data_IF_446146898334
#
_entry.id   IF_446146898334
#
_cell.length_a   1.000
_cell.length_b   1.000
_cell.length_c   1.000
_cell.angle_alpha   90.00
_cell.angle_beta   90.00
_cell.angle_gamma   90.00
#
_symmetry.space_group_name_H-M   'P 1'
#
loop_
_entity.id
_entity.type
_entity.pdbx_description
1 polymer ?
#
# COMPACT_ATOMS: atom_id res chain seq x y z
N UNK A 1 -19.69 61.34 -59.28
CA UNK A 1 -19.99 61.10 -57.91
C UNK A 1 -19.90 59.33 -57.67
N UNK A 2 -18.51 58.51 -57.94
CA UNK A 2 -18.35 57.20 -57.11
C UNK A 2 -18.43 57.33 -55.92
N UNK A 3 -18.75 56.23 -55.19
CA UNK A 3 -18.41 55.64 -53.97
C UNK A 3 -17.31 54.50 -53.37
N UNK A 4 -16.46 55.26 -53.17
CA UNK A 4 -14.98 54.02 -52.06
C UNK A 4 -16.09 52.86 -51.48
N UNK A 5 -15.90 51.49 -51.86
CA UNK A 5 -16.46 50.58 -50.55
C UNK A 5 -14.81 50.60 -49.99
N UNK A 6 -14.95 50.36 -48.60
CA UNK A 6 -13.71 49.91 -48.11
C UNK A 6 -13.29 48.27 -47.68
N UNK A 7 -12.18 47.64 -48.24
CA UNK A 7 -12.13 46.27 -48.15
C UNK A 7 -12.12 45.51 -46.71
N UNK A 8 -12.62 44.62 -46.61
CA UNK A 8 -12.03 44.16 -45.29
C UNK A 8 -11.12 43.40 -45.15
N UNK A 9 -10.50 43.67 -43.82
CA UNK A 9 -9.33 42.96 -43.50
C UNK A 9 -9.65 41.41 -42.70
N UNK A 10 -8.74 40.56 -43.38
CA UNK A 10 -9.06 39.03 -43.00
C UNK A 10 -8.92 38.65 -40.94
N UNK A 11 -9.88 38.43 -40.50
CA UNK A 11 -9.99 37.84 -39.18
C UNK A 11 -9.02 37.17 -39.19
N UNK A 12 -8.08 37.39 -38.13
CA UNK A 12 -6.82 36.45 -37.96
C UNK A 12 -7.79 35.43 -36.94
N UNK A 13 -7.94 34.22 -37.48
CA UNK A 13 -8.46 33.42 -35.93
C UNK A 13 -7.28 32.61 -35.21
N UNK A 14 -7.81 33.07 -33.79
CA UNK A 14 -7.21 32.64 -32.49
C UNK A 14 -6.32 31.29 -32.79
N UNK A 15 -5.29 31.11 -32.77
CA UNK A 15 -4.69 29.57 -32.94
C UNK A 15 -4.40 29.69 -31.36
N UNK A 16 -4.25 30.72 -30.34
CA UNK A 16 -4.59 30.79 -28.88
C UNK A 16 -5.38 30.02 -28.13
N UNK A 17 -6.56 29.65 -28.70
CA UNK A 17 -7.94 28.80 -27.85
C UNK A 17 -7.61 27.37 -27.47
N UNK A 18 -6.68 26.68 -28.48
CA UNK A 18 -6.81 25.31 -28.57
C UNK A 18 -5.52 25.08 -27.84
N UNK A 19 -4.73 25.83 -27.54
CA UNK A 19 -3.28 25.67 -26.91
C UNK A 19 -3.13 25.53 -25.31
N UNK A 20 -4.39 26.32 -24.76
CA UNK A 20 -5.46 26.07 -23.94
C UNK A 20 -5.91 25.00 -23.42
N UNK A 21 -6.56 24.60 -24.07
CA UNK A 21 -7.23 23.32 -24.17
C UNK A 21 -6.79 22.01 -23.82
N UNK A 22 -5.80 21.88 -24.76
CA UNK A 22 -4.41 20.79 -24.80
C UNK A 22 -3.76 20.80 -24.13
N UNK A 23 -3.89 21.87 -23.06
CA UNK A 23 -2.29 22.11 -21.85
C UNK A 23 -3.17 21.92 -20.81
N UNK A 24 -5.10 22.54 -20.51
CA UNK A 24 -5.96 22.01 -19.42
C UNK A 24 -5.74 19.92 -19.73
N UNK A 25 -6.06 19.60 -20.55
CA UNK A 25 -6.05 18.53 -20.35
C UNK A 25 -4.83 17.46 -20.68
N UNK A 26 -3.67 17.80 -20.75
CA UNK A 26 -2.65 17.46 -20.34
C UNK A 26 -2.01 17.72 -19.04
N UNK A 27 -2.53 18.46 -17.97
CA UNK A 27 -2.45 19.02 -16.49
C UNK A 27 -3.66 17.54 -15.90
N UNK A 28 -5.04 17.65 -16.42
CA UNK A 28 -5.85 16.50 -15.90
C UNK A 28 -5.32 15.49 -15.60
N UNK A 29 -4.97 14.78 -17.22
CA UNK A 29 -4.18 13.64 -17.09
C UNK A 29 -3.10 13.24 -16.20
N UNK A 30 -2.24 14.40 -16.28
CA UNK A 30 -0.99 14.52 -15.39
C UNK A 30 -1.52 14.03 -14.03
N UNK A 31 -2.30 15.16 -13.21
CA UNK A 31 -2.93 14.91 -12.02
C UNK A 31 -3.27 13.47 -11.77
N UNK A 32 -4.14 12.60 -12.99
CA UNK A 32 -4.98 11.78 -12.82
C UNK A 32 -3.89 10.58 -12.64
N UNK A 33 -2.89 10.49 -13.43
CA UNK A 33 -1.80 9.46 -13.27
C UNK A 33 -1.30 9.58 -11.91
N UNK A 34 -0.62 10.40 -11.46
CA UNK A 34 -0.10 10.91 -10.34
C UNK A 34 -0.81 10.01 -8.88
N UNK A 35 -2.28 10.50 -9.46
CA UNK A 35 -3.46 10.47 -7.98
C UNK A 35 -3.73 8.67 -8.44
N UNK A 36 -3.58 7.87 -9.51
CA UNK A 36 -3.58 6.73 -9.69
C UNK A 36 -2.38 5.85 -9.52
N UNK A 37 -1.35 6.71 -8.97
CA UNK A 37 -0.12 5.44 -8.69
C UNK A 37 0.69 6.11 -7.55
N UNK A 38 0.64 6.30 -6.04
CA UNK A 38 1.26 6.70 -5.16
C UNK A 38 2.48 6.46 -5.17
N UNK A 39 2.92 4.83 -5.47
CA UNK A 39 3.52 4.01 -5.52
C UNK A 39 4.81 4.67 -5.87
N UNK A 40 5.00 5.12 -7.36
CA UNK A 40 5.83 5.76 -8.10
C UNK A 40 6.31 7.56 -7.30
N UNK A 41 5.31 7.70 -6.44
CA UNK A 41 5.90 9.07 -5.81
C UNK A 41 6.58 8.47 -4.52
N UNK A 42 6.68 7.29 -3.74
CA UNK A 42 6.72 6.96 -2.68
C UNK A 42 8.30 7.33 -2.58
N UNK A 43 8.77 8.21 -1.76
CA UNK A 43 10.02 7.97 -0.99
C UNK A 43 10.17 8.22 0.16
N UNK A 44 10.63 7.10 0.93
CA UNK A 44 10.83 6.84 2.13
C UNK A 44 11.95 7.75 2.88
N UNK A 45 11.15 8.22 3.87
CA UNK A 45 12.20 8.98 5.09
C UNK A 45 13.21 8.08 5.59
N UNK A 46 14.16 8.44 6.25
CA UNK A 46 15.31 7.67 6.86
C UNK A 46 15.19 6.32 7.58
N UNK A 47 14.22 6.80 8.46
CA UNK A 47 13.84 5.53 9.48
C UNK A 47 12.74 4.07 8.47
N UNK A 48 12.07 4.87 7.46
CA UNK A 48 11.35 4.11 6.26
C UNK A 48 12.62 3.11 5.67
N UNK A 49 13.23 3.99 5.00
CA UNK A 49 14.25 3.34 4.17
C UNK A 49 14.66 2.39 4.84
N UNK A 50 15.35 2.37 6.30
CA UNK A 50 15.88 1.56 7.55
C UNK A 50 15.09 0.47 7.38
N UNK A 51 14.26 0.40 7.67
CA UNK A 51 13.25 -0.47 8.21
C UNK A 51 12.69 -1.60 7.04
N UNK A 52 12.44 -0.69 5.53
CA UNK A 52 12.37 -1.76 4.12
C UNK A 52 14.03 -2.41 4.01
N UNK A 53 14.91 -2.28 3.86
CA UNK A 53 16.19 -2.41 3.84
C UNK A 53 16.80 -3.54 4.83
N UNK A 54 16.26 -3.10 5.86
CA UNK A 54 16.32 -4.43 6.93
C UNK A 54 15.82 -5.93 6.63
N UNK A 55 14.49 -5.82 5.93
CA UNK A 55 13.83 -7.13 5.09
C UNK A 55 14.93 -8.05 4.46
N UNK A 56 15.77 -7.21 3.76
CA UNK A 56 16.97 -8.40 3.22
C UNK A 56 17.39 -9.33 4.02
N UNK A 57 17.94 -9.27 5.13
CA UNK A 57 18.06 -9.79 6.09
C UNK A 57 16.94 -10.51 7.15
N UNK A 58 15.78 -9.73 7.84
CA UNK A 58 15.08 -10.13 8.80
C UNK A 58 14.00 -10.55 7.67
N UNK A 59 13.41 -11.68 8.45
CA UNK A 59 12.22 -12.15 7.85
C UNK A 59 10.99 -11.83 8.73
N UNK A 60 11.69 -11.22 9.85
CA UNK A 60 10.41 -10.47 11.06
C UNK A 60 10.87 -9.11 11.33
N UNK A 61 10.16 -8.21 11.23
CA UNK A 61 10.26 -6.77 11.10
C UNK A 61 9.71 -6.11 12.28
N UNK A 62 9.88 -5.28 12.91
CA UNK A 62 9.12 -4.08 13.72
C UNK A 62 9.13 -3.26 13.29
N UNK A 63 7.89 -1.89 12.53
CA UNK A 63 7.92 -0.60 12.80
C UNK A 63 7.28 0.06 14.09
N UNK A 64 7.73 0.40 14.98
CA UNK A 64 7.18 1.00 15.96
C UNK A 64 7.54 2.69 15.81
N UNK A 65 6.56 2.94 16.06
CA UNK A 65 6.91 4.62 15.67
C UNK A 65 5.34 5.75 16.80
N UNK A 66 5.62 6.71 16.75
CA UNK A 66 4.39 7.87 17.39
C UNK A 66 3.22 7.70 15.96
N UNK A 67 1.91 8.11 16.41
CA UNK A 67 1.11 8.13 15.70
C UNK A 67 1.13 9.60 14.68
N UNK A 68 0.55 9.19 13.37
CA UNK A 68 1.04 10.49 11.98
C UNK A 68 2.46 10.24 11.60
N UNK A 69 3.46 9.16 12.36
CA UNK A 69 4.90 8.75 11.96
C UNK A 69 4.92 8.54 10.48
N UNK A 70 3.38 7.86 9.79
CA UNK A 70 4.04 7.28 8.72
C UNK A 70 4.37 5.74 8.75
N UNK A 71 3.75 5.06 9.60
CA UNK A 71 4.44 3.43 9.72
C UNK A 71 2.90 3.04 8.88
N UNK A 72 1.76 3.15 8.41
CA UNK A 72 0.78 1.95 7.88
C UNK A 72 1.77 2.74 6.45
N UNK A 73 1.72 3.71 6.43
CA UNK A 73 1.96 4.38 4.86
C UNK A 73 2.75 3.44 4.66
N UNK A 74 4.50 3.00 5.23
CA UNK A 74 5.81 2.37 4.66
C UNK A 74 5.42 0.60 4.54
N UNK A 75 4.17 0.47 5.40
CA UNK A 75 3.76 -0.97 5.47
C UNK A 75 3.02 -0.95 4.10
N UNK A 76 2.01 -0.27 3.75
CA UNK A 76 1.44 -0.32 3.02
C UNK A 76 2.08 0.27 1.29
N UNK A 77 3.26 1.14 1.22
CA UNK A 77 4.10 1.15 0.12
C UNK A 77 5.00 -0.22 -0.20
N UNK A 78 5.75 -0.83 1.11
CA UNK A 78 6.17 -2.32 1.06
C UNK A 78 5.01 -3.34 0.61
N UNK A 79 4.20 -3.22 0.84
CA UNK A 79 3.02 -4.46 0.50
C UNK A 79 2.64 -4.28 -1.02
N UNK A 80 2.97 -3.01 -2.11
CA UNK A 80 2.19 -2.75 -3.14
C UNK A 80 3.24 -2.85 -3.89
N UNK A 81 4.78 -2.69 -3.34
CA UNK A 81 6.00 -3.16 -4.11
C UNK A 81 5.71 -5.01 -4.60
N UNK A 82 5.53 -5.56 -3.26
CA UNK A 82 5.62 -7.08 -3.16
C UNK A 82 4.46 -7.13 -4.26
N UNK A 83 3.19 -6.99 -4.07
CA UNK A 83 1.81 -7.48 -4.70
C UNK A 83 2.57 -7.37 -6.22
N UNK A 84 3.04 -5.98 -6.96
CA UNK A 84 2.94 -5.39 -8.25
C UNK A 84 4.00 -6.31 -8.98
N UNK A 85 5.43 -6.52 -7.78
CA UNK A 85 6.86 -6.73 -8.49
C UNK A 85 7.62 -5.36 -8.98
N UNK A 86 6.47 -4.39 -8.68
CA UNK A 86 7.18 -2.82 -9.04
C UNK A 86 8.50 -2.51 -7.90
N UNK A 87 9.56 -2.76 -7.95
CA UNK A 87 10.35 -2.53 -7.06
C UNK A 87 11.05 -0.78 -7.61
N UNK A 88 11.12 0.14 -7.02
CA UNK A 88 12.00 1.31 -7.24
C UNK A 88 13.47 1.02 -6.89
N UNK A 89 14.05 1.72 -8.01
CA UNK A 89 15.98 1.55 -8.27
C UNK A 89 16.45 2.31 -6.47
N UNK A 90 15.89 2.23 -5.34
CA UNK A 90 16.53 2.72 -4.06
C UNK A 90 16.22 1.65 -3.35
N UNK A 91 14.94 0.79 -3.57
CA UNK A 91 14.81 -0.37 -2.82
C UNK A 91 16.42 -1.78 -2.33
N UNK A 92 15.98 -1.68 -1.16
CA UNK A 92 17.23 -2.45 -0.34
C UNK A 92 16.86 -3.62 0.12
N UNK A 93 15.11 -3.82 0.04
CA UNK A 93 14.52 -4.39 0.99
C UNK A 93 14.86 -6.00 0.20
N UNK A 94 13.48 -7.29 1.05
CA UNK A 94 13.24 -7.97 -0.35
C UNK A 94 12.46 -8.32 -1.19
N UNK A 95 13.37 -8.52 -2.37
CA UNK A 95 12.43 -8.98 -3.24
C UNK A 95 12.05 -10.33 -3.73
N UNK A 96 10.85 -10.02 -4.19
CA UNK A 96 9.96 -11.91 -4.63
C UNK A 96 9.97 -11.43 -6.06
N UNK A 97 10.68 -12.91 -6.79
CA UNK A 97 10.42 -13.09 -8.20
C UNK A 97 9.74 -13.73 -8.90
N UNK A 98 8.53 -13.73 -7.83
CA UNK A 98 6.88 -14.43 -8.50
C UNK A 98 6.12 -14.04 -7.77
N UNK A 99 5.10 -14.26 -8.37
CA UNK A 99 3.88 -13.45 -7.96
C UNK A 99 3.36 -13.54 -6.68
N UNK A 100 2.61 -12.81 -5.52
CA UNK A 100 2.50 -13.52 -4.14
C UNK A 100 1.47 -13.63 -3.38
N UNK A 101 0.93 -14.20 -2.22
CA UNK A 101 -0.05 -14.22 -1.13
C UNK A 101 0.43 -13.33 -0.28
N UNK A 102 -0.30 -12.03 -0.19
CA UNK A 102 -0.34 -11.62 1.17
C UNK A 102 -1.03 -11.44 2.01
N UNK A 103 -1.55 -11.34 3.19
CA UNK A 103 -2.12 -10.73 4.28
C UNK A 103 -2.12 -9.17 4.85
N UNK A 104 -2.74 -8.35 4.97
CA UNK A 104 -3.17 -6.76 6.10
C UNK A 104 -4.14 -6.92 6.52
N UNK A 105 -3.70 -6.94 8.16
CA UNK A 105 -4.31 -7.06 8.91
C UNK A 105 -4.02 -5.99 10.03
N UNK A 106 -5.27 -6.09 10.67
CA UNK A 106 -5.71 -4.71 12.01
C UNK A 106 -6.62 -5.41 12.51
N UNK A 107 -6.71 -4.73 14.19
CA UNK A 107 -7.56 -5.20 15.24
C UNK A 107 -9.26 -5.32 14.59
N UNK A 108 -9.49 -4.48 14.28
CA UNK A 108 -11.18 -4.97 13.79
C UNK A 108 -11.46 -5.19 12.31
N UNK A 109 -12.70 -5.02 11.80
CA UNK A 109 -12.49 -5.00 10.58
C UNK A 109 -12.91 -3.62 10.00
N UNK A 110 -13.17 -2.67 10.95
CA UNK A 110 -13.43 -1.26 10.55
C UNK A 110 -11.97 -0.81 10.24
N UNK A 111 -11.03 -1.14 11.21
CA UNK A 111 -9.83 -0.89 11.43
C UNK A 111 -9.17 -1.40 10.30
N UNK A 112 -9.37 -2.16 9.92
CA UNK A 112 -8.40 -2.64 8.50
C UNK A 112 -8.93 -2.00 7.42
N UNK A 113 -10.59 -1.83 7.35
CA UNK A 113 -10.90 -1.23 6.06
C UNK A 113 -10.18 0.61 6.22
N UNK A 114 -10.25 1.09 7.25
CA UNK A 114 -9.83 2.50 7.32
C UNK A 114 -8.35 2.77 7.32
N UNK A 115 -7.53 1.41 7.93
CA UNK A 115 -5.99 1.84 7.64
C UNK A 115 -5.06 0.78 6.25
N UNK A 116 -4.43 -0.08 6.60
CA UNK A 116 -4.40 -0.94 5.59
C UNK A 116 -4.81 -0.59 4.17
N UNK A 117 -6.72 -1.17 4.08
CA UNK A 117 -7.36 -1.11 3.17
C UNK A 117 -7.41 0.41 2.47
N UNK A 118 -7.41 1.40 3.26
CA UNK A 118 -7.51 2.82 2.43
C UNK A 118 -6.28 3.24 1.87
N UNK A 119 -4.73 2.90 2.81
CA UNK A 119 -3.64 2.66 2.50
C UNK A 119 -3.07 2.46 1.32
N UNK A 120 -3.95 1.30 0.78
CA UNK A 120 -3.51 0.31 -0.08
C UNK A 120 -3.93 0.31 -1.12
N UNK A 121 -5.69 0.18 -1.44
CA UNK A 121 -6.42 0.32 -2.33
C UNK A 121 -6.81 1.81 -2.68
N UNK A 122 -7.28 2.84 -1.52
CA UNK A 122 -7.92 3.84 -1.45
C UNK A 122 -9.25 4.11 -0.43
N UNK A 123 -9.56 5.18 -0.84
CA UNK A 123 -11.13 5.53 0.26
C UNK A 123 -11.87 4.83 0.42
N UNK A 124 -12.36 3.56 1.69
CA UNK A 124 -13.43 2.92 1.65
C UNK A 124 -14.42 3.48 0.75
N UNK A 125 -14.96 4.78 1.27
CA UNK A 125 -16.29 5.25 1.56
C UNK A 125 -16.90 5.97 -0.15
N UNK A 126 -15.42 6.12 -0.58
CA UNK A 126 -15.58 6.42 -2.23
C UNK A 126 -15.07 5.20 -3.22
N UNK A 127 -15.35 4.42 -4.08
CA UNK A 127 -15.40 3.33 -5.02
C UNK A 127 -14.57 3.64 -6.43
N UNK A 128 -14.97 4.80 -6.69
CA UNK A 128 -14.74 5.70 -7.66
C UNK A 128 -13.31 6.07 -7.64
N UNK A 129 -12.66 5.95 -6.12
CA UNK A 129 -11.27 6.27 -6.25
C UNK A 129 -10.52 5.43 -5.38
N UNK A 130 -11.18 4.15 -5.63
CA UNK A 130 -10.23 3.19 -5.68
C UNK A 130 -9.25 3.01 -6.64
N UNK A 131 -7.71 2.59 -6.50
CA UNK A 131 -6.67 2.63 -7.28
C UNK A 131 -6.12 3.71 -7.07
N UNK A 132 -6.51 4.69 -5.96
CA UNK A 132 -5.60 5.98 -5.98
C UNK A 132 -5.01 5.49 -4.49
N UNK A 133 -4.81 4.47 -3.98
CA UNK A 133 -3.71 3.87 -2.98
C UNK A 133 -2.35 3.60 -3.30
N UNK A 134 -1.53 3.05 -2.55
CA UNK A 134 -0.05 2.51 -2.82
C UNK A 134 -0.54 1.61 -3.98
N UNK A 135 -1.29 0.63 -4.09
CA UNK A 135 -1.57 -0.36 -5.15
C UNK A 135 -2.34 0.54 -6.66
N UNK A 136 -0.79 0.35 -7.46
CA UNK A 136 -2.06 1.68 -9.05
C UNK A 136 -3.08 0.88 -9.22
N UNK A 137 -3.79 1.75 -9.67
CA UNK A 137 -5.31 1.25 -10.25
C UNK A 137 -4.73 0.56 -11.45
N UNK A 138 -3.81 0.67 -12.24
CA UNK A 138 -3.76 -0.02 -13.23
C UNK A 138 -3.23 -1.53 -13.25
N UNK A 139 -2.63 -1.65 -11.68
CA UNK A 139 -2.52 -3.26 -11.76
C UNK A 139 -3.39 -3.83 -10.71
N UNK A 140 -4.41 -2.80 -10.44
CA UNK A 140 -5.88 -4.11 -9.74
C UNK A 140 -6.61 -4.70 -10.77
N UNK A 141 -6.62 -5.58 -10.89
CA UNK A 141 -7.52 -7.09 -11.84
C UNK A 141 -9.05 -6.52 -11.51
N UNK A 142 -9.11 -7.22 -9.71
CA UNK A 142 -10.45 -7.08 -9.39
C UNK A 142 -10.74 -7.30 -8.01
N UNK A 143 -11.81 -6.82 -7.21
CA UNK A 143 -11.77 -6.58 -5.67
C UNK A 143 -12.96 -7.45 -5.44
N UNK A 144 -12.63 -8.21 -4.38
CA UNK A 144 -14.02 -9.11 -4.02
C UNK A 144 -14.22 -8.11 -2.66
N UNK A 145 -15.83 -7.66 -2.73
CA UNK A 145 -16.45 -7.33 -1.50
C UNK A 145 -16.46 -8.06 -0.07
N UNK A 146 -16.32 -8.03 1.21
CA UNK A 146 -16.54 -7.98 2.42
C UNK A 146 -18.00 -7.95 2.59
N UNK A 147 -18.63 -8.87 3.31
CA UNK A 147 -19.54 -9.07 3.65
C UNK A 147 -20.56 -8.40 4.93
N UNK A 148 -19.07 -7.96 6.05
CA UNK A 148 -19.50 -7.79 7.13
C UNK A 148 -19.32 -6.13 7.70
N UNK A 149 -18.35 -5.34 6.76
CA UNK A 149 -18.30 -4.25 7.18
C UNK A 149 -18.35 -3.10 5.77
N UNK A 150 -19.35 -2.31 5.79
CA UNK A 150 -19.42 -1.98 4.75
C UNK A 150 -17.90 -0.76 4.54
N UNK A 151 -18.04 -0.99 2.82
CA UNK A 151 -16.76 -0.65 2.14
C UNK A 151 -15.56 -1.33 2.21
N UNK A 152 -15.67 -2.27 3.11
CA UNK A 152 -14.67 -3.73 3.51
C UNK A 152 -14.45 -4.19 2.00
N UNK A 153 -13.33 -4.55 1.81
CA UNK A 153 -12.36 -5.16 0.55
C UNK A 153 -11.86 -6.46 1.34
N UNK A 154 -12.96 -7.83 0.76
CA UNK A 154 -12.27 -9.21 1.47
C UNK A 154 -10.82 -9.28 0.57
N UNK A 155 -10.83 -9.52 -0.37
CA UNK A 155 -9.42 -9.51 -1.39
C UNK A 155 -9.05 -8.89 -2.37
N UNK A 156 -7.89 -8.30 -2.73
CA UNK A 156 -7.72 -7.69 -4.21
C UNK A 156 -6.96 -8.77 -4.93
N UNK A 157 -7.18 -8.95 -6.34
CA UNK A 157 -6.31 -9.42 -7.17
C UNK A 157 -5.67 -8.54 -8.03
N UNK A 158 -4.07 -8.51 -7.84
CA UNK A 158 -3.40 -7.35 -8.41
C UNK A 158 -2.37 -8.23 -9.56
N UNK A 159 -1.95 -7.29 -10.97
CA UNK A 159 -1.41 -7.48 -11.73
C UNK A 159 0.11 -7.67 -11.12
N UNK A 160 1.07 -9.15 -11.56
CA UNK A 160 2.50 -8.90 -10.86
C UNK A 160 3.26 -9.11 -12.25
N UNK A 161 4.16 -8.18 -12.58
CA UNK A 161 5.22 -8.14 -13.51
C UNK A 161 5.05 -6.47 -13.69
N UNK A 162 6.22 -5.89 -13.69
CA UNK A 162 6.21 -4.58 -13.89
C UNK A 162 5.31 -4.13 -15.14
N UNK A 163 4.19 -3.88 -15.36
CA UNK A 163 3.47 -2.87 -16.45
C UNK A 163 3.50 -3.03 -17.80
N UNK A 164 3.84 -3.96 -18.11
CA UNK A 164 3.99 -4.44 -20.05
C UNK A 164 4.33 -5.18 -19.94
N UNK A 165 4.59 -6.60 -19.53
CA UNK A 165 4.70 -7.82 -19.72
C UNK A 165 3.38 -9.36 -19.94
N UNK A 166 3.18 -9.78 -21.29
CA UNK A 166 2.01 -10.12 -21.63
C UNK A 166 2.09 -11.54 -21.23
N UNK A 167 2.99 -11.78 -20.02
CA UNK A 167 3.00 -12.83 -19.29
C UNK A 167 2.48 -12.02 -17.49
N UNK A 168 1.87 -11.22 -17.36
CA UNK A 168 2.02 -10.73 -16.32
C UNK A 168 0.94 -12.50 -15.45
N UNK A 169 1.98 -12.89 -14.05
CA UNK A 169 0.99 -13.52 -13.12
C UNK A 169 0.09 -12.38 -12.53
N UNK A 170 -0.54 -12.80 -11.03
CA UNK A 170 -1.41 -12.30 -10.32
C UNK A 170 -1.30 -12.62 -9.05
N UNK A 171 -0.57 -11.18 -8.38
CA UNK A 171 -0.51 -11.37 -6.38
C UNK A 171 -1.91 -11.69 -6.18
N UNK A 172 -2.23 -11.98 -4.44
CA UNK A 172 -3.08 -12.07 -4.17
C UNK A 172 -2.93 -11.03 -2.62
N UNK A 173 -3.96 -10.01 -2.48
CA UNK A 173 -3.82 -9.58 -1.16
C UNK A 173 -5.16 -9.80 -0.45
N UNK A 174 -5.23 -9.92 0.43
CA UNK A 174 -6.39 -10.86 1.62
C UNK A 174 -6.45 -10.01 2.91
N UNK A 175 -7.72 -8.84 3.07
CA UNK A 175 -7.50 -8.50 4.47
C UNK A 175 -8.57 -9.17 5.31
N UNK A 176 -7.90 -9.06 7.01
CA UNK A 176 -8.11 -9.76 7.83
C UNK A 176 -7.82 -9.10 9.33
N UNK A 177 -9.07 -9.29 10.36
CA UNK A 177 -8.97 -8.85 11.54
C UNK A 177 -8.92 -9.97 12.53
N UNK A 178 -8.11 -9.16 13.44
CA UNK A 178 -7.68 -9.96 14.53
C UNK A 178 -8.96 -10.02 15.48
N UNK A 179 -10.04 -9.81 15.48
CA UNK A 179 -10.91 -10.18 16.25
C UNK A 179 -11.65 -11.37 16.12
N UNK A 180 -11.65 -11.51 14.87
CA UNK A 180 -12.31 -12.83 14.36
C UNK A 180 -11.62 -14.08 14.69
N UNK A 181 -10.72 -14.13 15.42
CA UNK A 181 -9.73 -15.32 16.31
C UNK A 181 -8.95 -15.90 15.31
N UNK A 182 -7.69 -16.75 15.81
CA UNK A 182 -6.66 -17.21 15.28
C UNK A 182 -7.55 -18.25 14.28
N UNK A 183 -8.72 -19.06 15.18
CA UNK A 183 -9.41 -20.29 13.84
C UNK A 183 -9.18 -19.44 11.91
N UNK A 184 -9.31 -18.05 11.81
CA UNK A 184 -9.73 -17.45 10.62
C UNK A 184 -8.10 -17.25 10.07
N UNK A 185 -7.28 -17.49 10.74
CA UNK A 185 -5.88 -17.54 10.19
C UNK A 185 -5.51 -18.43 9.67
N UNK A 186 -5.72 -19.76 9.87
CA UNK A 186 -4.98 -21.12 9.43
C UNK A 186 -5.50 -21.49 8.08
N UNK A 187 -4.92 -22.33 7.70
CA UNK A 187 -5.04 -23.33 6.22
C UNK A 187 -4.01 -22.66 5.10
N UNK A 188 -4.51 -21.05 4.78
CA UNK A 188 -3.59 -20.71 3.58
C UNK A 188 -1.69 -20.32 3.84
N UNK A 189 -1.08 -20.65 2.58
CA UNK A 189 0.15 -20.40 2.64
C UNK A 189 0.53 -18.96 2.04
N UNK A 190 1.41 -18.41 2.48
CA UNK A 190 1.22 -17.16 2.84
C UNK A 190 3.00 -16.75 2.27
N UNK A 191 3.15 -15.71 1.47
CA UNK A 191 4.97 -14.90 0.88
C UNK A 191 5.01 -14.01 2.00
N UNK A 192 3.90 -13.45 2.60
CA UNK A 192 3.96 -12.65 4.00
C UNK A 192 2.55 -12.11 4.63
N UNK A 193 2.88 -11.09 6.04
CA UNK A 193 1.62 -10.69 6.36
C UNK A 193 2.20 -9.83 7.13
N UNK A 194 1.63 -8.78 6.91
CA UNK A 194 1.61 -7.46 7.54
C UNK A 194 0.32 -7.18 8.50
N UNK A 195 0.98 -7.34 10.12
CA UNK A 195 0.08 -6.55 11.19
C UNK A 195 -0.12 -5.11 11.77
N UNK A 196 -1.13 -4.41 11.37
CA UNK A 196 -1.45 -2.79 11.57
C UNK A 196 -1.56 -2.75 12.55
N UNK A 197 -1.35 -2.34 13.94
CA UNK A 197 -1.48 -2.13 15.35
C UNK A 197 -0.85 -3.37 15.59
N UNK A 198 -1.14 -3.82 17.26
CA UNK A 198 -0.59 -4.39 17.82
C UNK A 198 -1.42 -5.85 17.80
N UNK A 199 -0.95 -7.31 17.31
CA UNK A 199 -1.44 -8.19 17.32
C UNK A 199 -1.40 -8.79 18.51
N UNK A 200 -2.48 -9.89 18.71
CA UNK A 200 -2.48 -10.96 20.19
C UNK A 200 -1.61 -11.91 19.29
N UNK A 201 -0.88 -12.45 20.74
CA UNK A 201 0.34 -13.43 20.18
C UNK A 201 -0.26 -14.33 19.35
N UNK A 202 -0.93 -15.40 19.53
CA UNK A 202 -1.57 -16.59 19.18
C UNK A 202 -1.80 -16.41 17.53
N UNK A 203 -2.47 -14.41 17.13
CA UNK A 203 -2.56 -14.81 15.63
C UNK A 203 -1.05 -14.22 15.19
N UNK A 204 -0.13 -13.90 15.54
CA UNK A 204 1.07 -13.27 15.44
C UNK A 204 1.80 -14.35 15.05
N UNK A 205 1.76 -15.73 16.14
CA UNK A 205 2.49 -16.54 15.75
C UNK A 205 1.74 -17.59 14.99
N UNK A 206 0.06 -17.61 14.68
CA UNK A 206 -0.07 -18.18 13.48
C UNK A 206 0.19 -17.97 12.02
N UNK A 207 0.18 -16.44 11.89
CA UNK A 207 0.96 -16.09 10.80
C UNK A 207 2.30 -15.86 10.36
N UNK A 208 2.95 -15.90 11.42
CA UNK A 208 4.50 -16.73 11.29
C UNK A 208 4.45 -18.10 10.29
N UNK A 209 3.46 -18.99 11.39
CA UNK A 209 3.47 -20.16 10.47
C UNK A 209 2.95 -20.66 9.44
N UNK A 210 2.05 -19.45 8.67
CA UNK A 210 1.60 -19.15 6.93
C UNK A 210 2.65 -18.79 6.43
N UNK A 211 4.13 -18.21 7.08
CA UNK A 211 5.09 -17.88 6.15
C UNK A 211 5.77 -18.74 6.05
N UNK A 212 6.50 -19.68 6.73
CA UNK A 212 7.10 -20.54 6.97
C UNK A 212 7.66 -21.77 5.79
N UNK A 213 6.93 -22.09 4.83
CA UNK A 213 6.65 -22.86 3.82
C UNK A 213 7.65 -22.18 2.28
N UNK A 214 7.34 -20.63 2.15
CA UNK A 214 7.56 -19.86 1.35
C UNK A 214 9.03 -18.82 2.22
N UNK A 215 9.35 -19.27 3.05
CA UNK A 215 9.94 -18.36 3.48
C UNK A 215 10.23 -17.04 3.77
N UNK A 216 8.61 -16.65 3.97
CA UNK A 216 8.22 -15.33 3.64
C UNK A 216 7.95 -14.38 4.80
N UNK A 217 7.94 -12.66 4.82
CA UNK A 217 8.16 -12.17 5.49
C UNK A 217 6.96 -11.89 6.25
N UNK A 218 6.88 -11.19 7.98
CA UNK A 218 6.08 -11.26 8.62
C UNK A 218 6.53 -8.99 8.86
N UNK A 219 5.48 -8.40 8.70
CA UNK A 219 5.56 -6.80 9.04
C UNK A 219 4.63 -6.47 10.45
N UNK A 220 5.25 -6.15 11.36
CA UNK A 220 3.82 -5.25 12.25
C UNK A 220 4.34 -3.60 12.51
N UNK A 221 3.85 -2.99 11.97
CA UNK A 221 3.68 -1.61 12.34
C UNK A 221 2.43 -1.13 13.00
N UNK A 222 3.05 -0.62 14.61
CA UNK A 222 2.55 0.01 15.61
C UNK A 222 2.76 1.19 16.09
N UNK A 223 1.95 1.85 17.05
CA UNK A 223 2.38 2.82 18.03
C UNK A 223 2.17 1.82 19.65
N UNK A 224 3.33 2.48 20.26
CA UNK A 224 3.21 2.21 21.88
C UNK A 224 2.57 2.90 22.50
N UNK A 225 1.16 2.95 22.50
CA UNK A 225 -0.08 3.44 23.62
C UNK A 225 -0.10 3.15 24.59
N UNK A 226 0.00 1.80 25.34
CA UNK A 226 0.04 0.83 26.67
C UNK A 226 1.18 0.16 27.75
N UNK A 227 1.93 0.62 27.07
CA UNK A 227 3.50 -0.93 27.88
C UNK A 227 3.71 -1.52 26.31
N UNK A 228 4.93 -2.34 27.52
CA UNK A 228 5.16 -3.47 26.85
C UNK A 228 4.77 -4.84 26.55
N UNK A 229 3.83 -4.95 25.03
CA UNK A 229 3.68 -5.92 24.93
C UNK A 229 4.07 -7.55 24.68
N UNK A 230 3.74 -8.66 25.10
CA UNK A 230 4.39 -9.77 24.56
C UNK A 230 5.12 -9.68 23.29
N UNK A 231 4.33 -9.42 22.04
CA UNK A 231 4.77 -9.19 20.92
C UNK A 231 6.19 -8.40 21.03
N UNK A 232 5.78 -7.32 21.44
CA UNK A 232 7.01 -6.29 21.17
C UNK A 232 8.37 -6.66 21.85
N UNK A 233 8.39 -7.96 23.02
CA UNK A 233 9.36 -8.07 24.04
C UNK A 233 10.23 -9.40 23.12
N UNK A 234 9.32 -9.76 22.32
CA UNK A 234 10.19 -10.72 20.97
C UNK A 234 10.88 -10.04 20.36
N UNK A 235 10.72 -8.08 19.66
CA UNK A 235 11.60 -8.06 18.61
C UNK A 235 12.58 -6.68 19.62
N UNK A 236 12.48 -6.79 21.39
CA UNK A 236 13.37 -5.98 21.78
C UNK A 236 14.53 -7.00 22.43
N UNK A 237 15.87 -6.87 22.46
CA UNK A 237 17.06 -7.21 22.93
C UNK A 237 16.94 -6.76 24.67
N UNK A 238 17.46 -7.56 25.63
CA UNK A 238 17.36 -7.24 26.99
C UNK A 238 18.06 -5.39 27.50
N UNK A 239 18.60 -5.13 26.45
CA UNK A 239 19.41 -4.03 26.18
C UNK A 239 18.20 -2.55 26.06
N UNK A 240 17.57 -3.06 24.79
CA UNK A 240 16.39 -2.41 24.30
C UNK A 240 15.34 -1.86 25.28
N UNK A 241 14.80 -2.81 26.46
CA UNK A 241 13.67 -3.23 27.24
C UNK A 241 14.53 -2.16 28.59
N UNK A 242 15.63 -2.16 28.66
CA UNK A 242 16.42 -1.51 29.56
C UNK A 242 16.60 -0.16 29.01
N UNK A 243 16.68 0.14 28.23
CA UNK A 243 16.39 1.45 27.95
C UNK A 243 15.59 2.32 27.46
N UNK A 244 14.50 1.64 27.52
CA UNK A 244 12.59 2.09 27.17
C UNK A 244 12.32 1.85 28.49
N UNK A 245 13.18 1.53 29.96
CA UNK A 245 11.88 1.88 31.47
C UNK A 245 12.44 2.88 32.07
N UNK A 246 14.00 3.43 31.07
CA UNK A 246 14.21 4.68 31.64
C UNK A 246 13.76 5.85 31.45
N UNK A 247 13.06 6.41 30.86
CA UNK A 247 11.96 7.15 29.98
C UNK A 247 11.20 7.79 30.58
#
# INVERSE_FOLDING_TARGET
MRRSAPASAPSKRSSGRSLGTEYLALLTELERRRRANHLAAYRPYPRQAQFHAAGAANRERLFMAGNQLGKTRAGGAEWAMHLTGRYPDWWQGKVFDMAVRLWAAGVTGEGTRDNPQRVLVGPPQQQADWGTGMIPADAIVHTVMGRSVAGAIDSVVVRWGGGGDVQASESVLSFKSYEKGREKWQGETLHGVWFDEEPPLDVYSEGLTRTNATGGITIVTFTPLLGMSDVVLRFLSAADVERMGKG
#
